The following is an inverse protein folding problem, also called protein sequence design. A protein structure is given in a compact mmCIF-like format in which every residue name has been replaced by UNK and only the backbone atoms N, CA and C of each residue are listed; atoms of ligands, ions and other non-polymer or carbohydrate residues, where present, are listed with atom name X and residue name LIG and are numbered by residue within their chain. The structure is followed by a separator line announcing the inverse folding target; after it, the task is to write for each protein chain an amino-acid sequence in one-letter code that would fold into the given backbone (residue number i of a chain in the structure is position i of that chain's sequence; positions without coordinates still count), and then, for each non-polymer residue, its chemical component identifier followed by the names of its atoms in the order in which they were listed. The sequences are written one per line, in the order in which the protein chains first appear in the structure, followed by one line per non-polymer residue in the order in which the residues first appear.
data_IF_416410955876
#
_entry.id   IF_416410955876
#
_cell.length_a   1.000
_cell.length_b   1.000
_cell.length_c   1.000
_cell.angle_alpha   90.00
_cell.angle_beta   90.00
_cell.angle_gamma   90.00
#
_symmetry.space_group_name_H-M   'P 1'
#
loop_
_entity.id
_entity.type
_entity.pdbx_description
1 polymer ?
#
# COMPACT_ATOMS: atom_id res chain seq x y z
N UNK A 1 -13.80 -17.19 -3.28
CA UNK A 1 -13.75 -15.74 -2.79
C UNK A 1 -14.09 -14.54 -4.00
N UNK A 2 -14.12 -13.42 -3.39
CA UNK A 2 -15.09 -12.79 -4.29
C UNK A 2 -14.09 -12.27 -5.59
N UNK A 3 -14.83 -12.18 -6.47
CA UNK A 3 -13.69 -11.92 -8.06
C UNK A 3 -13.06 -10.37 -8.03
N UNK A 4 -12.06 -9.96 -8.30
CA UNK A 4 -11.73 -8.83 -8.43
C UNK A 4 -12.63 -7.63 -9.64
N UNK A 5 -12.68 -6.85 -8.88
CA UNK A 5 -13.24 -5.85 -10.02
C UNK A 5 -11.82 -5.61 -11.37
N UNK A 6 -13.12 -5.51 -12.20
CA UNK A 6 -12.62 -5.10 -13.62
C UNK A 6 -11.31 -3.89 -13.35
N UNK A 7 -10.33 -3.84 -13.81
CA UNK A 7 -9.95 -2.37 -13.71
C UNK A 7 -8.70 -1.83 -15.07
N UNK A 8 -8.84 -0.55 -14.62
CA UNK A 8 -7.88 -0.19 -16.09
C UNK A 8 -6.56 -0.65 -15.98
N UNK A 9 -5.69 -0.37 -17.07
CA UNK A 9 -4.67 -0.88 -16.97
C UNK A 9 -3.71 -0.34 -16.21
N UNK A 10 -3.97 1.31 -15.93
CA UNK A 10 -3.04 1.65 -15.93
C UNK A 10 -3.39 2.02 -13.86
N UNK A 11 -4.59 1.21 -13.62
CA UNK A 11 -4.72 1.16 -11.94
C UNK A 11 -3.90 -0.49 -11.54
N UNK A 12 -3.96 -1.15 -12.60
CA UNK A 12 -3.50 -2.49 -12.41
C UNK A 12 -1.55 -2.51 -12.43
N UNK A 13 -1.19 -1.03 -12.81
CA UNK A 13 0.00 -0.90 -12.90
C UNK A 13 0.51 0.17 -11.57
N UNK A 14 -0.68 0.72 -11.03
CA UNK A 14 -0.38 1.63 -9.71
C UNK A 14 -0.47 0.62 -8.73
N UNK A 15 -1.25 -0.13 -8.74
CA UNK A 15 -1.79 -1.19 -7.57
C UNK A 15 -0.17 -1.73 -7.43
N UNK A 16 0.29 -2.51 -8.50
CA UNK A 16 1.67 -3.47 -8.20
C UNK A 16 2.79 -2.70 -7.84
N UNK A 17 2.90 -1.04 -8.28
CA UNK A 17 3.93 -0.10 -7.82
C UNK A 17 3.78 0.15 -6.51
N UNK A 18 2.22 0.14 -5.81
CA UNK A 18 2.27 -0.07 -4.49
C UNK A 18 2.73 -1.02 -3.54
N UNK A 19 2.21 -2.26 -4.38
CA UNK A 19 2.76 -3.44 -3.67
C UNK A 19 4.40 -3.91 -3.66
N UNK A 20 5.26 -3.28 -4.68
CA UNK A 20 6.66 -3.08 -4.91
C UNK A 20 6.97 -1.99 -3.85
N UNK A 21 6.98 -1.01 -3.61
CA UNK A 21 7.24 0.06 -2.76
C UNK A 21 7.20 -0.48 -1.54
N UNK A 22 6.31 -0.96 -1.21
CA UNK A 22 5.66 -1.47 0.31
C UNK A 22 6.58 -2.56 0.40
N UNK A 23 6.91 -3.37 -0.42
CA UNK A 23 8.14 -5.20 0.16
C UNK A 23 9.46 -4.32 0.09
N UNK A 24 9.66 -2.94 -0.57
CA UNK A 24 10.94 -2.38 -0.67
C UNK A 24 11.33 -1.95 0.63
N UNK A 25 10.39 -1.51 1.54
CA UNK A 25 9.62 -0.75 2.80
C UNK A 25 10.08 -1.48 4.06
N UNK A 26 9.49 -2.70 3.64
CA UNK A 26 9.57 -3.78 4.43
C UNK A 26 10.32 -4.58 4.58
N UNK A 27 11.10 -4.95 3.88
CA UNK A 27 12.70 -5.18 3.42
C UNK A 27 13.59 -4.53 4.24
N UNK A 28 13.23 -3.02 4.16
CA UNK A 28 14.34 -2.40 5.15
C UNK A 28 14.32 -2.18 6.30
N UNK A 29 12.84 -2.37 6.65
CA UNK A 29 12.36 -2.25 8.43
C UNK A 29 12.59 -3.14 8.89
N UNK A 30 12.41 -4.40 8.13
CA UNK A 30 11.88 -5.59 8.97
C UNK A 30 12.28 -6.91 8.11
N UNK A 31 13.56 -7.10 7.88
CA UNK A 31 14.34 -8.16 6.64
C UNK A 31 13.96 -9.37 7.63
N UNK A 32 13.48 -10.50 6.67
CA UNK A 32 12.95 -11.98 7.21
C UNK A 32 11.70 -11.81 7.99
N UNK A 33 11.11 -10.98 8.18
CA UNK A 33 9.40 -11.08 8.73
C UNK A 33 8.49 -11.21 7.84
N UNK A 34 7.55 -12.10 7.66
CA UNK A 34 6.75 -12.16 6.78
C UNK A 34 5.80 -11.00 6.47
N UNK A 35 5.53 -10.63 5.17
CA UNK A 35 4.86 -9.75 4.64
C UNK A 35 3.51 -10.17 3.95
N UNK A 36 2.06 -9.73 4.79
CA UNK A 36 1.05 -10.11 3.73
C UNK A 36 0.58 -9.48 3.05
N UNK A 37 0.31 -10.02 1.44
CA UNK A 37 -0.13 -8.69 0.96
C UNK A 37 -1.71 -9.44 0.40
N UNK A 38 -2.47 -8.12 0.44
CA UNK A 38 -3.61 -8.79 0.05
C UNK A 38 -4.17 -7.84 -0.32
N UNK A 39 -5.33 -8.41 -1.84
CA UNK A 39 -6.01 -7.76 -3.39
C UNK A 39 -7.40 -8.09 -3.20
N UNK A 40 -8.38 -7.26 -2.81
CA UNK A 40 -9.66 -7.07 -2.43
C UNK A 40 -10.52 -6.25 -3.42
N UNK A 41 -12.09 -6.90 -3.64
CA UNK A 41 -12.74 -5.41 -4.03
C UNK A 41 -13.10 -4.77 -2.73
N UNK A 42 -13.24 -3.81 -2.74
CA UNK A 42 -13.98 -2.68 -1.58
C UNK A 42 -15.12 -2.49 -1.99
N UNK A 43 -15.80 -1.24 -1.35
CA UNK A 43 -16.94 -0.58 -1.56
C UNK A 43 -17.78 -0.41 -2.95
N UNK A 44 -18.44 0.01 -3.62
CA UNK A 44 -18.66 0.99 -4.98
C UNK A 44 -17.77 -0.18 -5.87
N UNK A 45 -17.40 -1.26 -5.86
CA UNK A 45 -16.51 -1.49 -6.77
C UNK A 45 -15.01 -1.64 -7.00
N UNK A 46 -14.73 -0.74 -6.14
CA UNK A 46 -13.59 0.13 -6.19
C UNK A 46 -12.30 -1.17 -5.63
N UNK A 47 -10.82 -1.24 -6.20
CA UNK A 47 -9.76 -2.08 -5.67
C UNK A 47 -9.22 -1.88 -4.59
N UNK A 48 -8.57 -2.45 -3.50
CA UNK A 48 -8.09 -2.43 -2.50
C UNK A 48 -6.93 -3.03 -2.27
N UNK A 49 -5.55 -2.66 -2.17
CA UNK A 49 -4.38 -3.26 -2.09
C UNK A 49 -4.04 -3.07 -0.56
N UNK A 50 -3.69 -4.11 -0.31
CA UNK A 50 -3.45 -3.65 1.27
C UNK A 50 -1.88 -5.00 1.80
N UNK A 51 -0.99 -4.24 2.01
CA UNK A 51 0.70 -4.29 2.40
C UNK A 51 0.84 -4.65 3.86
N UNK A 52 0.90 -6.04 4.78
CA UNK A 52 0.98 -5.25 6.21
C UNK A 52 2.28 -6.40 6.66
N UNK A 53 2.97 -5.67 7.24
CA UNK A 53 4.46 -6.22 7.98
C UNK A 53 4.25 -6.24 9.11
N UNK A 54 4.89 -7.21 10.27
CA UNK A 54 4.91 -7.20 11.47
C UNK A 54 5.72 -5.59 11.75
N UNK A 55 5.42 -5.42 12.65
CA UNK A 55 6.38 -4.63 13.82
C UNK A 55 7.41 -5.08 14.93
N UNK A 56 8.12 -5.69 14.74
CA UNK A 56 8.51 -6.85 16.29
C UNK A 56 9.10 -5.83 16.90
N UNK A 57 9.94 -6.36 18.12
CA UNK A 57 10.67 -5.76 19.70
C UNK A 57 11.82 -4.70 18.53
N UNK A 58 12.63 -5.21 17.58
CA UNK A 58 13.52 -4.69 17.03
C UNK A 58 13.33 -3.94 15.88
N UNK A 59 12.17 -3.57 15.38
CA UNK A 59 12.17 -2.78 14.19
C UNK A 59 11.82 -1.55 14.22
N UNK A 60 11.85 -0.84 15.86
CA UNK A 60 11.52 0.49 15.50
C UNK A 60 12.53 0.98 15.06
N UNK A 61 13.74 0.77 14.59
CA UNK A 61 15.10 1.12 14.05
C UNK A 61 14.53 2.01 13.10
N UNK A 62 15.41 3.39 13.10
CA UNK A 62 14.89 4.77 11.94
C UNK A 62 16.03 4.17 10.79
N UNK A 63 15.10 4.38 9.55
CA UNK A 63 16.16 4.11 8.40
C UNK A 63 17.15 5.19 8.43
N UNK A 64 18.26 4.72 7.65
CA UNK A 64 19.49 5.14 7.92
C UNK A 64 19.66 6.74 7.45
N UNK A 65 18.17 7.02 6.00
CA UNK A 65 18.31 8.36 5.81
C UNK A 65 17.15 9.39 6.52
N UNK A 66 16.72 9.20 7.55
CA UNK A 66 15.85 9.31 8.60
C UNK A 66 14.17 9.06 8.02
N UNK A 67 14.06 8.29 7.38
CA UNK A 67 12.80 7.88 6.29
C UNK A 67 12.91 8.62 5.38
N UNK A 68 13.84 9.47 4.58
CA UNK A 68 13.44 10.40 3.69
C UNK A 68 13.25 9.69 2.61
N UNK A 69 13.48 8.76 2.54
CA UNK A 69 13.27 7.57 0.95
C UNK A 69 11.89 7.18 1.20
N UNK A 70 11.20 6.78 1.90
CA UNK A 70 10.05 6.53 2.44
C UNK A 70 8.67 7.43 2.18
N UNK A 71 9.73 8.44 2.73
CA UNK A 71 8.18 9.65 2.54
C UNK A 71 8.15 10.44 1.35
N UNK A 72 9.48 10.39 0.66
CA UNK A 72 9.55 10.40 -0.99
C UNK A 72 8.76 9.26 -1.53
N UNK A 73 8.84 7.76 -1.31
CA UNK A 73 7.97 6.95 -1.78
C UNK A 73 6.75 7.00 -1.76
N UNK A 74 6.22 7.55 -0.61
CA UNK A 74 4.77 7.59 -0.30
C UNK A 74 3.95 8.87 -1.31
N UNK A 75 5.16 9.74 -0.95
CA UNK A 75 4.42 10.95 -1.64
C UNK A 75 4.38 10.30 -2.63
N UNK A 76 4.91 10.09 -3.58
CA UNK A 76 4.98 9.64 -5.14
C UNK A 76 3.91 8.71 -5.22
N UNK A 77 3.49 7.60 -4.41
CA UNK A 77 1.89 6.53 -4.84
C UNK A 77 1.08 7.80 -4.46
N UNK A 78 1.09 8.96 -3.48
CA UNK A 78 0.05 9.33 -3.45
C UNK A 78 -0.83 9.84 -4.32
N UNK A 79 0.61 10.53 -4.89
CA UNK A 79 0.49 11.31 -6.35
C UNK A 79 0.05 10.44 -7.40
N UNK A 80 0.32 9.58 -7.99
CA UNK A 80 0.19 9.18 -8.39
C UNK A 80 -1.42 8.28 -8.50
N UNK A 81 -1.54 7.59 -7.27
CA UNK A 81 -3.12 7.13 -6.98
C UNK A 81 -4.12 8.23 -6.96
N UNK A 82 -3.74 10.07 -6.77
CA UNK A 82 -4.97 10.34 -6.60
C UNK A 82 -4.63 11.06 -8.29
N UNK A 83 -4.11 10.74 -8.93
CA UNK A 83 -4.15 11.16 -10.57
C UNK A 83 -5.40 9.66 -11.04
N UNK A 84 -5.29 8.88 -10.51
CA UNK A 84 -6.09 7.38 -10.58
C UNK A 84 -7.97 7.54 -9.75
N UNK A 85 -7.90 8.71 -9.32
CA UNK A 85 -8.94 9.31 -8.16
C UNK A 85 -8.93 8.61 -6.85
N UNK A 86 -7.69 7.35 -6.60
CA UNK A 86 -7.32 6.83 -6.12
C UNK A 86 -6.93 7.78 -4.80
N UNK A 87 -6.31 6.43 -3.55
CA UNK A 87 -6.10 7.07 -1.85
C UNK A 87 -5.18 6.06 -1.58
N UNK A 88 -3.97 6.44 -1.15
CA UNK A 88 -2.81 5.61 -0.21
C UNK A 88 -2.81 6.43 1.23
N UNK A 89 -2.97 5.00 2.10
CA UNK A 89 -2.90 5.64 3.50
C UNK A 89 -1.32 4.32 3.44
N UNK A 90 -0.86 5.32 4.89
CA UNK A 90 0.60 4.07 5.42
C UNK A 90 0.44 5.02 7.15
N UNK A 91 0.48 3.57 7.87
CA UNK A 91 0.76 3.99 9.15
C UNK A 91 0.52 2.97 9.90
N UNK A 92 0.70 2.80 11.22
CA UNK A 92 0.78 1.34 12.19
C UNK A 92 0.08 1.20 11.81
N UNK A 93 -0.77 -0.08 12.12
CA UNK A 93 -1.93 -0.89 12.51
C UNK A 93 -2.09 -0.46 13.88
N UNK A 94 -4.00 -0.42 14.54
CA UNK A 94 -4.40 0.40 15.03
C UNK A 94 -3.92 -0.30 16.81
N UNK A 95 -3.63 -1.91 16.31
CA UNK A 95 -2.49 -2.52 17.71
C UNK A 95 -0.96 -2.39 17.52
N UNK A 96 -0.83 -1.35 16.93
CA UNK A 96 0.85 -1.64 17.28
C UNK A 96 1.59 -2.25 16.49
N UNK A 97 1.26 -3.65 16.25
CA UNK A 97 1.45 -4.49 16.29
C UNK A 97 1.97 -4.71 14.15
N UNK A 98 1.77 -4.05 13.27
CA UNK A 98 1.77 -3.94 12.25
C UNK A 98 2.24 -2.63 11.36
N UNK A 99 2.86 -2.74 10.46
CA UNK A 99 2.60 -1.08 9.59
C UNK A 99 1.82 -1.47 8.17
N UNK A 100 1.23 -0.53 8.24
CA UNK A 100 0.32 -1.39 6.81
C UNK A 100 0.06 -0.29 5.99
N UNK A 101 0.36 -0.92 4.60
CA UNK A 101 0.05 0.47 3.67
C UNK A 101 -1.48 0.05 2.60
N UNK A 102 -2.09 0.51 2.38
CA UNK A 102 -3.12 0.48 1.94
C UNK A 102 -3.72 0.90 0.55
N UNK A 103 -4.04 1.07 -0.35
CA UNK A 103 -4.12 1.54 -1.40
C UNK A 103 -5.84 1.35 -2.17
N UNK A 104 -6.60 2.23 -2.36
CA UNK A 104 -7.58 2.10 -2.95
C UNK A 104 -8.13 2.93 -3.94
N UNK A 105 -8.65 1.88 -5.43
CA UNK A 105 -8.90 3.02 -6.54
C UNK A 105 -10.80 2.28 -6.69
N UNK A 106 -10.88 3.59 -7.29
CA UNK A 106 -12.54 3.26 -7.27
C UNK A 106 -12.34 2.81 -8.91
N UNK A 107 -13.39 2.79 -8.65
CA UNK A 107 -14.51 1.59 -10.09
C UNK A 107 -13.77 2.95 -11.02
N UNK A 108 -13.64 2.21 -12.53
CA UNK A 108 -13.73 2.82 -13.34
C UNK A 108 -15.16 3.25 -13.66
N UNK A 109 -15.63 4.74 -14.27
CA UNK A 109 -16.79 5.27 -14.30
C UNK A 109 -17.50 5.13 -13.17
N UNK A 110 -16.89 5.13 -12.51
CA UNK A 110 -17.97 5.86 -10.97
C UNK A 110 -17.80 7.03 -10.92
N UNK A 111 -17.12 7.51 -11.41
CA UNK A 111 -16.89 9.02 -11.24
C UNK A 111 -17.75 10.51 -11.53
N UNK A 112 -18.69 9.72 -11.08
CA UNK A 112 -20.40 10.70 -11.50
C UNK A 112 -20.76 11.18 -10.53
#
# INVERSE_FOLDING_TARGET
GAALPDVPRAVSQEAYRVVQEALTNALRHAPGEPVAVEVAPGSGGALVVEVRNPLGAGTRRRAPDGGAREHRGLAGMRERAHLLRGEVAAGPAPDGGAWVVRATFPRAGSSR
#
